data_IF_098205768794
#
_entry.id   IF_098205768794
#
_cell.length_a   1.000
_cell.length_b   1.000
_cell.length_c   1.000
_cell.angle_alpha   90.00
_cell.angle_beta   90.00
_cell.angle_gamma   90.00
#
_symmetry.space_group_name_H-M   'P 1'
#
loop_
_entity.id
_entity.type
_entity.pdbx_description
1 polymer ?
#
# COMPACT_ATOMS: atom_id res chain seq x y z
N UNK A 1 -63.18 44.43 -0.21
CA UNK A 1 -63.36 44.72 -1.41
C UNK A 1 -62.67 43.77 -2.03
N UNK A 2 -63.44 43.18 -2.19
CA UNK A 2 -63.85 42.63 -3.72
C UNK A 2 -63.28 43.03 -4.92
N UNK A 3 -62.67 42.29 -6.18
CA UNK A 3 -63.25 41.16 -6.56
C UNK A 3 -62.21 41.09 -7.80
N UNK A 4 -61.42 40.23 -8.95
CA UNK A 4 -62.77 39.41 -9.43
C UNK A 4 -61.80 38.08 -10.10
N UNK A 5 -62.43 36.98 -10.68
CA UNK A 5 -61.92 35.92 -11.69
C UNK A 5 -62.31 36.38 -12.51
N UNK A 6 -60.94 36.59 -13.79
CA UNK A 6 -61.37 36.18 -15.34
C UNK A 6 -60.31 34.52 -15.54
N UNK A 7 -61.13 33.71 -15.71
CA UNK A 7 -60.55 32.55 -16.92
C UNK A 7 -61.04 32.82 -18.41
N UNK A 8 -60.50 32.59 -19.37
CA UNK A 8 -60.86 32.24 -20.35
C UNK A 8 -60.18 30.88 -21.28
N UNK A 9 -60.69 29.70 -21.52
CA UNK A 9 -60.96 29.40 -22.60
C UNK A 9 -59.99 28.31 -23.36
N UNK A 10 -59.96 27.49 -23.68
CA UNK A 10 -59.66 25.85 -24.26
C UNK A 10 -59.69 26.25 -25.82
N UNK A 11 -59.44 26.40 -26.53
CA UNK A 11 -58.88 26.06 -28.09
C UNK A 11 -58.54 24.57 -28.50
N UNK A 12 -59.13 23.48 -28.55
CA UNK A 12 -59.00 22.33 -29.07
C UNK A 12 -58.97 22.30 -30.75
N UNK A 13 -58.04 22.23 -31.13
CA UNK A 13 -57.91 21.47 -32.72
C UNK A 13 -56.90 20.72 -33.10
N UNK A 14 -57.27 19.46 -33.00
CA UNK A 14 -57.07 18.05 -34.34
C UNK A 14 -57.40 18.48 -35.74
N UNK A 15 -57.13 17.22 -36.32
CA UNK A 15 -55.65 16.82 -36.53
C UNK A 15 -55.11 16.92 -37.95
N UNK A 16 -53.82 16.61 -38.53
CA UNK A 16 -53.66 16.31 -39.95
C UNK A 16 -52.96 14.92 -39.85
N UNK A 17 -53.30 14.23 -40.78
CA UNK A 17 -53.14 12.75 -41.59
C UNK A 17 -51.68 12.76 -41.68
N UNK A 18 -51.65 11.58 -41.54
CA UNK A 18 -50.51 10.50 -42.03
C UNK A 18 -49.13 10.58 -43.03
N UNK A 19 -48.21 10.49 -42.82
CA UNK A 19 -47.40 9.43 -43.72
C UNK A 19 -46.99 8.42 -42.60
N UNK A 20 -47.08 7.38 -43.39
CA UNK A 20 -45.95 5.92 -42.88
C UNK A 20 -44.62 6.47 -43.59
N UNK A 21 -43.83 6.67 -42.59
CA UNK A 21 -42.28 5.56 -43.75
C UNK A 21 -41.72 4.30 -42.96
N UNK A 22 -41.45 3.31 -43.71
CA UNK A 22 -41.17 2.27 -43.55
C UNK A 22 -40.39 1.90 -42.12
N UNK A 23 -40.37 1.03 -41.83
CA UNK A 23 -39.40 0.65 -40.82
C UNK A 23 -37.64 0.65 -41.65
N UNK A 24 -36.87 1.14 -40.27
CA UNK A 24 -35.53 1.22 -40.93
C UNK A 24 -35.46 0.38 -39.67
N UNK A 25 -34.56 -1.03 -39.67
CA UNK A 25 -34.09 -1.60 -38.73
C UNK A 25 -33.05 -1.28 -38.13
N UNK A 26 -33.73 -0.45 -36.56
CA UNK A 26 -32.58 -0.18 -35.56
C UNK A 26 -31.75 -1.65 -35.21
N UNK A 27 -30.68 -1.78 -36.16
CA UNK A 27 -29.78 -3.05 -35.25
C UNK A 27 -29.68 -2.30 -33.33
N UNK A 28 -30.16 -2.95 -32.78
CA UNK A 28 -29.63 -2.92 -31.67
C UNK A 28 -28.42 -3.90 -31.63
N UNK A 29 -27.22 -2.70 -31.79
CA UNK A 29 -25.60 -3.08 -31.70
C UNK A 29 -25.58 -3.08 -30.15
N UNK A 30 -26.32 -4.17 -29.53
CA UNK A 30 -25.81 -4.88 -27.71
C UNK A 30 -24.65 -5.14 -28.28
N UNK A 31 -23.67 -4.32 -28.12
CA UNK A 31 -22.13 -4.28 -28.04
C UNK A 31 -21.91 -5.07 -26.29
N UNK A 32 -22.30 -5.96 -26.09
CA UNK A 32 -22.12 -6.31 -24.89
C UNK A 32 -20.66 -6.83 -24.82
N UNK A 33 -19.67 -5.21 -24.33
CA UNK A 33 -18.21 -5.59 -24.00
C UNK A 33 -17.88 -6.88 -22.39
N UNK A 34 -17.37 -7.39 -23.02
CA UNK A 34 -17.13 -8.55 -22.05
C UNK A 34 -16.84 -7.57 -20.61
N UNK A 35 -17.36 -7.91 -19.91
CA UNK A 35 -16.71 -7.39 -18.49
C UNK A 35 -15.27 -8.30 -18.71
N UNK A 36 -13.96 -8.00 -18.82
CA UNK A 36 -12.86 -8.29 -18.34
C UNK A 36 -13.20 -8.92 -17.15
N UNK A 37 -13.88 -9.96 -16.89
CA UNK A 37 -13.40 -10.58 -15.52
C UNK A 37 -11.92 -10.65 -15.39
N UNK A 38 -11.43 -9.30 -14.91
CA UNK A 38 -9.81 -9.53 -14.18
C UNK A 38 -9.77 -10.93 -13.35
N UNK A 39 -9.87 -11.90 -13.71
CA UNK A 39 -9.18 -12.61 -12.10
C UNK A 39 -8.60 -12.38 -11.47
N UNK A 40 -8.39 -11.58 -10.41
CA UNK A 40 -7.35 -11.42 -9.34
C UNK A 40 -6.75 -12.16 -8.67
N UNK A 41 -5.83 -12.28 -9.11
CA UNK A 41 -4.75 -13.81 -8.42
C UNK A 41 -3.88 -12.85 -7.83
N UNK A 42 -4.21 -13.07 -6.17
CA UNK A 42 -3.02 -12.72 -5.42
C UNK A 42 -1.73 -13.81 -5.11
N UNK A 43 -0.71 -13.66 -5.86
CA UNK A 43 0.15 -15.05 -5.22
C UNK A 43 0.76 -14.40 -3.58
N UNK A 44 1.24 -15.78 -3.13
CA UNK A 44 2.00 -15.66 -2.02
C UNK A 44 3.52 -15.87 -1.99
N UNK A 45 4.40 -15.52 -1.48
CA UNK A 45 6.18 -15.38 -1.22
C UNK A 45 6.26 -15.90 0.29
N UNK A 46 6.96 -16.77 0.34
CA UNK A 46 7.54 -16.68 1.88
C UNK A 46 8.72 -15.52 1.94
N UNK A 47 8.87 -15.01 2.98
CA UNK A 47 10.03 -14.56 3.63
C UNK A 47 10.79 -15.18 4.16
N UNK A 48 12.02 -14.19 4.52
CA UNK A 48 12.80 -14.96 5.39
C UNK A 48 12.67 -15.09 6.94
N UNK A 49 11.63 -14.28 6.98
CA UNK A 49 10.96 -14.49 8.95
C UNK A 49 9.93 -15.09 8.59
N UNK A 50 9.73 -16.46 9.15
CA UNK A 50 8.96 -17.58 9.14
C UNK A 50 7.34 -17.12 9.47
N UNK A 51 7.10 -15.92 10.50
CA UNK A 51 6.07 -15.45 10.61
C UNK A 51 5.60 -14.32 9.87
N UNK A 52 6.00 -13.74 8.64
CA UNK A 52 5.82 -12.99 7.81
C UNK A 52 5.75 -13.63 6.46
N UNK A 53 4.79 -13.55 5.80
CA UNK A 53 3.98 -13.80 4.76
C UNK A 53 4.20 -12.67 3.67
N UNK A 54 4.59 -12.53 2.17
CA UNK A 54 4.15 -11.70 1.10
C UNK A 54 3.10 -11.89 0.36
N UNK A 55 2.12 -11.05 0.10
CA UNK A 55 1.34 -11.07 -1.05
C UNK A 55 1.53 -10.07 -2.00
N UNK A 56 1.51 -10.80 -3.11
CA UNK A 56 1.66 -10.19 -4.38
C UNK A 56 0.06 -9.59 -4.64
N UNK A 57 -0.13 -8.27 -4.93
CA UNK A 57 -1.56 -7.90 -4.83
C UNK A 57 -1.74 -7.83 -6.60
N UNK A 58 -1.02 -8.21 -7.36
CA UNK A 58 -1.22 -8.20 -9.28
C UNK A 58 -1.41 -6.67 -9.70
N UNK A 59 -0.94 -5.74 -8.54
CA UNK A 59 -1.40 -4.45 -9.13
C UNK A 59 -0.38 -3.34 -8.32
N UNK A 60 -0.36 -2.14 -8.49
CA UNK A 60 0.30 -1.27 -7.52
C UNK A 60 -0.58 -1.00 -5.97
N UNK A 61 -0.08 -1.22 -5.05
CA UNK A 61 -0.49 -0.88 -3.86
C UNK A 61 -0.14 0.61 -3.64
N UNK A 62 1.15 0.83 -3.24
CA UNK A 62 1.82 2.02 -2.75
C UNK A 62 2.17 2.77 -4.08
N UNK A 63 1.83 3.95 -4.25
CA UNK A 63 2.46 4.70 -5.44
C UNK A 63 3.46 4.93 -5.26
N UNK A 64 3.89 6.06 -4.00
CA UNK A 64 4.84 6.04 -3.32
C UNK A 64 5.40 5.34 -1.96
N UNK A 65 6.48 5.37 -1.51
CA UNK A 65 7.21 4.93 -0.55
C UNK A 65 6.46 3.50 0.17
N UNK A 66 7.01 3.78 1.11
CA UNK A 66 5.98 2.54 1.64
C UNK A 66 5.19 2.67 3.68
N UNK A 67 4.69 1.67 3.82
CA UNK A 67 3.29 2.18 5.59
C UNK A 67 3.71 0.62 5.73
N UNK A 68 4.44 1.13 7.08
CA UNK A 68 4.30 -0.16 8.73
C UNK A 68 3.81 0.15 9.61
N UNK A 69 2.67 -0.89 9.54
CA UNK A 69 1.42 -0.85 10.91
C UNK A 69 2.06 -1.88 12.13
N UNK A 70 2.23 -1.32 12.87
CA UNK A 70 2.77 -2.40 13.92
C UNK A 70 1.90 -2.55 14.95
N UNK A 71 0.58 -1.90 15.22
CA UNK A 71 -0.31 -1.55 15.82
C UNK A 71 -1.75 -1.48 15.19
N UNK A 72 -2.80 -2.25 16.16
CA UNK A 72 -4.01 -1.77 15.80
C UNK A 72 -4.30 -0.53 15.18
N UNK A 73 -3.71 0.51 15.97
CA UNK A 73 -4.09 2.16 16.63
C UNK A 73 -3.26 2.13 15.40
N UNK A 74 -2.42 1.97 14.98
CA UNK A 74 -1.48 2.89 13.27
C UNK A 74 -2.48 2.41 12.58
N UNK A 75 -2.99 1.18 12.60
CA UNK A 75 -4.14 0.69 10.91
C UNK A 75 -5.06 1.30 10.85
N UNK A 76 -5.58 2.06 12.18
CA UNK A 76 -7.07 2.88 11.74
C UNK A 76 -6.74 4.05 10.68
N UNK A 77 -5.86 4.22 10.00
CA UNK A 77 -5.77 5.33 8.91
C UNK A 77 -5.71 4.45 7.40
N UNK A 78 -5.94 2.97 7.51
CA UNK A 78 -6.09 2.55 6.57
C UNK A 78 -7.10 1.04 6.77
N UNK A 79 -8.59 1.10 5.72
CA UNK A 79 -9.29 0.17 6.24
C UNK A 79 -9.39 -1.23 6.09
N UNK A 80 -7.86 -1.20 5.06
CA UNK A 80 -7.61 -2.84 4.61
C UNK A 80 -6.59 -2.62 6.34
N UNK A 81 -5.64 -2.30 6.12
CA UNK A 81 -4.91 -2.56 7.52
C UNK A 81 -5.50 -3.17 8.81
N UNK A 82 -6.96 -1.95 8.75
CA UNK A 82 -7.62 -2.23 10.11
C UNK A 82 -8.86 -3.48 10.39
N UNK A 83 -8.72 -4.26 8.87
CA UNK A 83 -9.62 -5.42 8.62
C UNK A 83 -8.39 -6.34 8.81
N UNK A 84 -7.37 -6.65 8.51
CA UNK A 84 -6.72 -7.43 8.68
C UNK A 84 -6.31 -7.60 9.96
N UNK A 85 -6.04 -6.57 10.63
CA UNK A 85 -5.68 -6.62 12.39
C UNK A 85 -6.89 -7.38 12.95
N UNK A 86 -8.16 -6.88 12.82
CA UNK A 86 -9.58 -7.66 12.82
C UNK A 86 -9.40 -9.28 13.06
N UNK A 87 -8.65 -9.74 12.32
CA UNK A 87 -8.53 -11.23 12.34
C UNK A 87 -7.83 -11.91 13.67
N UNK A 88 -7.14 -11.18 14.35
CA UNK A 88 -7.09 -11.70 15.87
C UNK A 88 -5.22 -12.12 15.61
N UNK A 89 -5.01 -12.77 14.88
CA UNK A 89 -3.81 -13.16 14.77
C UNK A 89 -2.78 -12.51 14.04
N UNK A 90 -3.11 -11.10 13.16
CA UNK A 90 -2.36 -10.66 12.51
C UNK A 90 -1.56 -9.16 13.48
N UNK A 91 0.09 -9.03 13.67
CA UNK A 91 0.23 -8.36 14.65
C UNK A 91 1.33 -7.10 13.94
N UNK A 92 1.38 -7.74 12.67
CA UNK A 92 2.16 -6.69 11.65
C UNK A 92 2.06 -6.51 10.41
N UNK A 93 1.24 -5.54 9.58
CA UNK A 93 1.38 -5.19 8.34
C UNK A 93 1.88 -4.01 7.40
N UNK A 94 2.21 -4.39 6.18
CA UNK A 94 3.65 -3.72 5.66
C UNK A 94 2.71 -3.33 4.26
N UNK A 95 2.77 -2.33 4.01
CA UNK A 95 2.36 -1.80 1.90
C UNK A 95 3.83 -1.26 1.91
N UNK A 96 3.91 -2.29 0.55
CA UNK A 96 4.83 -1.87 -0.58
C UNK A 96 4.33 -1.27 -1.77
N UNK A 97 5.42 -1.46 -2.74
CA UNK A 97 4.85 -0.84 -3.74
C UNK A 97 4.01 -1.95 -4.77
N UNK A 98 3.91 -2.84 -4.71
CA UNK A 98 3.20 -4.15 -5.78
C UNK A 98 2.88 -4.99 -4.12
N UNK A 99 3.03 -5.39 -3.39
CA UNK A 99 2.98 -6.05 -2.24
C UNK A 99 2.32 -5.48 -0.52
N UNK A 100 2.02 -6.76 -0.11
CA UNK A 100 1.45 -6.71 1.26
C UNK A 100 1.91 -7.75 2.01
N UNK A 101 2.92 -7.06 3.04
CA UNK A 101 3.56 -8.28 3.85
C UNK A 101 2.56 -8.52 5.66
N UNK A 102 2.23 -9.43 5.86
CA UNK A 102 1.83 -9.47 6.86
C UNK A 102 2.27 -10.43 7.62
N UNK A 103 2.47 -10.10 9.20
CA UNK A 103 2.93 -11.00 9.88
C UNK A 103 2.44 -11.44 11.29
N UNK A 104 1.87 -12.76 11.45
CA UNK A 104 1.29 -13.58 12.61
C UNK A 104 1.81 -13.45 13.77
N UNK A 105 1.27 -13.53 14.91
CA UNK A 105 1.73 -13.95 16.22
C UNK A 105 2.23 -14.81 16.08
N UNK A 106 3.21 -15.26 16.95
CA UNK A 106 3.74 -15.96 17.95
C UNK A 106 2.76 -17.24 18.53
N UNK A 107 2.83 -18.43 17.73
CA UNK A 107 1.61 -19.35 17.51
C UNK A 107 0.95 -19.54 17.34
N UNK A 108 0.89 -18.63 16.14
CA UNK A 108 -0.77 -18.67 15.25
C UNK A 108 0.01 -19.73 13.82
N UNK A 109 -0.69 -20.58 12.79
CA UNK A 109 -0.16 -21.20 11.88
C UNK A 109 -0.80 -20.59 10.71
N UNK A 110 0.12 -20.48 9.58
CA UNK A 110 -0.27 -19.53 8.37
C UNK A 110 -1.43 -20.45 7.64
N UNK A 111 -1.35 -21.60 7.93
CA UNK A 111 -2.33 -22.64 7.30
C UNK A 111 -3.86 -22.45 7.95
N UNK A 112 -4.07 -21.82 8.66
CA UNK A 112 -5.30 -21.50 9.26
C UNK A 112 -5.19 -19.58 8.98
N UNK A 113 -4.52 -18.84 9.39
CA UNK A 113 -4.92 -17.36 9.27
C UNK A 113 -4.59 -17.23 7.52
N UNK A 114 -3.44 -17.01 6.91
CA UNK A 114 -3.60 -17.38 5.47
C UNK A 114 -4.78 -17.16 4.60
N UNK A 115 -6.00 -18.26 4.50
CA UNK A 115 -6.83 -18.23 3.73
C UNK A 115 -7.93 -16.78 4.04
N UNK A 116 -8.13 -16.63 5.53
CA UNK A 116 -8.82 -15.05 5.75
C UNK A 116 -7.97 -14.30 5.28
N UNK A 117 -6.56 -13.97 5.75
CA UNK A 117 -5.84 -12.62 5.05
C UNK A 117 -6.49 -12.79 3.20
N UNK A 118 -6.18 -14.23 2.71
CA UNK A 118 -5.98 -13.67 0.92
C UNK A 118 -7.77 -13.38 0.65
N UNK A 119 -8.84 -13.81 1.70
CA UNK A 119 -10.06 -12.99 1.44
C UNK A 119 -10.52 -11.71 1.72
N UNK A 120 -9.99 -11.12 3.05
CA UNK A 120 -9.87 -9.87 3.08
C UNK A 120 -8.85 -9.14 1.92
N UNK A 121 -7.96 -9.31 1.54
CA UNK A 121 -7.35 -8.75 0.46
C UNK A 121 -8.26 -8.41 -1.31
N UNK A 122 -8.66 -10.00 -1.33
CA UNK A 122 -9.34 -10.21 -2.08
C UNK A 122 -11.27 -9.25 -2.22
N UNK A 123 -11.39 -9.35 -1.13
CA UNK A 123 -12.51 -8.40 -0.84
C UNK A 123 -12.48 -7.28 -1.15
N UNK A 124 -11.57 -6.00 -0.83
CA UNK A 124 -10.64 -4.81 -0.39
C UNK A 124 -10.65 -4.32 -1.84
N UNK A 125 -9.74 -5.69 -2.63
CA UNK A 125 -9.58 -5.03 -3.94
C UNK A 125 -10.03 -5.61 -5.17
N UNK A 126 -11.24 -6.28 -5.12
CA UNK A 126 -12.33 -6.66 -5.65
C UNK A 126 -13.50 -5.45 -5.56
N UNK A 127 -13.15 -4.83 -4.40
CA UNK A 127 -14.33 -3.50 -4.29
C UNK A 127 -13.94 -2.36 -4.71
N UNK A 128 -12.23 -2.12 -4.97
CA UNK A 128 -11.73 -1.40 -5.18
C UNK A 128 -11.58 -0.30 -3.82
N UNK A 129 -11.65 -0.55 -3.04
CA UNK A 129 -11.59 0.09 -1.33
C UNK A 129 -10.63 1.33 -1.84
N UNK A 130 -10.72 2.33 -1.20
CA UNK A 130 -9.44 3.46 -0.76
C UNK A 130 -8.38 2.40 0.10
N UNK A 131 -7.04 1.94 -0.11
CA UNK A 131 -6.02 2.09 0.53
C UNK A 131 -5.61 2.47 2.03
N UNK A 132 -6.41 3.92 1.96
CA UNK A 132 -6.52 4.84 3.19
C UNK A 132 -7.56 5.78 3.24
N UNK A 133 -7.99 6.13 4.57
CA UNK A 133 -9.22 6.56 5.09
C UNK A 133 -8.77 8.31 4.13
N UNK A 134 -9.40 8.93 3.65
CA UNK A 134 -9.36 10.10 2.90
C UNK A 134 -9.33 11.15 3.79
N UNK A 135 -9.88 10.92 5.36
CA UNK A 135 -10.33 11.91 5.74
C UNK A 135 -8.61 12.55 6.83
N UNK A 136 -8.06 10.92 6.69
CA UNK A 136 -6.53 10.59 7.56
C UNK A 136 -5.18 10.97 6.21
N UNK A 137 -5.96 10.95 5.12
CA UNK A 137 -4.57 10.63 4.27
C UNK A 137 -3.53 11.73 4.30
N UNK A 138 -4.12 13.13 5.02
CA UNK A 138 -3.13 14.31 5.13
C UNK A 138 -2.56 14.13 6.07
N UNK A 139 -1.82 13.10 7.09
CA UNK A 139 -1.53 12.56 7.67
C UNK A 139 -0.85 11.73 7.45
N UNK A 140 -0.46 11.19 6.11
CA UNK A 140 0.23 9.91 5.56
C UNK A 140 1.63 10.47 5.32
N UNK A 141 2.02 11.60 5.00
CA UNK A 141 3.69 12.17 5.57
C UNK A 141 3.99 12.44 6.79
N UNK A 142 4.17 11.25 7.69
CA UNK A 142 4.77 11.13 9.19
C UNK A 142 6.17 12.37 8.54
N UNK A 143 6.33 13.36 9.14
CA UNK A 143 8.17 13.57 8.82
C UNK A 143 8.81 12.83 10.00
N UNK A 144 9.19 11.52 9.74
CA UNK A 144 10.13 10.55 10.31
C UNK A 144 10.97 12.04 11.57
N UNK A 145 10.86 12.67 12.52
CA UNK A 145 12.05 13.20 13.24
C UNK A 145 13.04 12.43 12.92
N UNK A 146 13.65 12.33 12.27
CA UNK A 146 14.82 11.50 13.18
C UNK A 146 15.76 12.08 14.25
N UNK A 147 15.51 11.44 15.53
CA UNK A 147 16.44 11.46 16.55
C UNK A 147 17.82 11.94 16.58
N UNK A 148 18.50 11.56 15.18
CA UNK A 148 19.51 11.63 14.25
C UNK A 148 19.93 12.38 13.47
N UNK A 149 20.88 13.88 14.04
CA UNK A 149 21.22 15.05 13.06
C UNK A 149 22.48 14.25 12.35
N UNK A 150 22.24 14.95 10.89
CA UNK A 150 22.79 14.31 10.39
C UNK A 150 24.16 15.90 10.75
N UNK A 151 25.72 15.85 10.45
CA UNK A 151 26.52 16.79 10.62
C UNK A 151 26.41 17.56 9.05
N UNK A 152 26.25 18.81 9.12
CA UNK A 152 26.56 19.29 7.80
C UNK A 152 27.77 18.85 6.83
N UNK A 153 28.93 18.50 7.79
CA UNK A 153 30.01 18.39 7.54
C UNK A 153 30.25 17.27 6.76
N UNK A 154 28.96 16.64 7.09
CA UNK A 154 29.17 14.90 6.24
C UNK A 154 28.10 14.80 5.02
N UNK A 155 27.46 15.80 4.39
CA UNK A 155 26.60 15.84 3.77
C UNK A 155 26.83 14.95 2.28
N UNK A 156 27.99 14.98 1.69
CA UNK A 156 28.35 14.10 0.76
C UNK A 156 28.24 13.00 1.12
N UNK A 157 29.03 12.54 2.37
CA UNK A 157 28.86 10.70 2.90
C UNK A 157 27.55 10.48 2.88
N UNK A 158 26.81 11.44 3.44
CA UNK A 158 25.09 10.79 3.46
C UNK A 158 24.54 10.45 2.13
N UNK A 159 24.81 11.28 1.33
CA UNK A 159 24.11 11.49 0.00
C UNK A 159 24.54 10.01 -0.48
N UNK A 160 25.88 9.88 -0.66
CA UNK A 160 26.43 8.57 -0.68
C UNK A 160 25.93 7.21 -0.14
N UNK A 161 25.35 7.48 1.11
CA UNK A 161 24.72 6.11 2.13
C UNK A 161 23.52 6.00 1.50
N UNK A 162 22.80 7.30 1.39
CA UNK A 162 20.92 7.14 0.45
C UNK A 162 21.16 6.39 -0.68
N UNK A 163 21.93 7.13 -1.19
CA UNK A 163 22.19 6.69 -2.76
C UNK A 163 22.35 4.93 -3.16
N UNK A 164 23.22 4.45 -1.93
CA UNK A 164 23.64 2.99 -1.93
C UNK A 164 22.51 2.20 -1.74
N UNK A 165 21.77 3.24 -0.39
CA UNK A 165 20.20 2.21 0.38
C UNK A 165 19.47 2.33 -1.01
N UNK A 166 19.26 3.28 -1.74
CA UNK A 166 18.28 3.34 -2.34
C UNK A 166 18.64 2.42 -3.97
N UNK A 167 19.53 2.60 -4.14
CA UNK A 167 19.98 1.76 -5.27
C UNK A 167 19.97 0.01 -4.88
N UNK A 168 20.56 -0.24 -4.24
CA UNK A 168 21.14 -1.83 -4.12
C UNK A 168 20.48 -2.76 -2.45
N UNK A 169 20.18 -1.26 -1.65
CA UNK A 169 19.62 -2.43 -0.06
C UNK A 169 17.77 -2.37 -0.63
N UNK A 170 17.61 -1.55 -0.75
CA UNK A 170 15.99 -1.30 -1.07
C UNK A 170 15.66 -2.25 -2.02
N UNK A 171 15.69 -2.49 -3.18
CA UNK A 171 15.46 -4.05 -4.20
C UNK A 171 15.39 -5.00 -3.67
N UNK A 172 16.80 -5.52 -2.81
CA UNK A 172 16.83 -6.53 -2.11
C UNK A 172 15.90 -6.50 -0.54
N UNK A 173 15.80 -5.80 -0.11
CA UNK A 173 14.97 -5.46 0.87
C UNK A 173 13.29 -5.90 0.97
N UNK A 174 12.74 -5.33 -0.12
CA UNK A 174 11.65 -5.54 -1.01
C UNK A 174 11.39 -7.07 -1.43
N UNK A 175 12.23 -7.69 -2.02
CA UNK A 175 12.50 -8.71 -2.35
C UNK A 175 12.08 -9.49 -1.10
N UNK A 176 12.69 -9.66 -0.06
CA UNK A 176 12.49 -9.85 0.98
C UNK A 176 11.18 -9.89 1.79
N UNK A 177 9.97 -8.74 1.44
CA UNK A 177 8.71 -7.86 2.24
C UNK A 177 8.82 -7.25 2.89
N UNK A 178 10.03 -6.59 2.87
CA UNK A 178 10.00 -5.46 3.57
C UNK A 178 10.92 -3.91 3.36
N UNK A 179 11.18 -3.03 3.96
CA UNK A 179 11.96 -1.88 3.63
C UNK A 179 12.67 -1.71 4.73
N UNK A 180 13.74 -0.15 4.24
CA UNK A 180 14.67 0.06 5.23
C UNK A 180 14.84 1.60 5.12
N UNK A 181 14.75 2.17 6.19
CA UNK A 181 14.68 4.26 6.17
C UNK A 181 16.11 4.20 7.08
N UNK A 182 16.33 5.10 6.30
CA UNK A 182 17.50 6.16 6.95
C UNK A 182 17.25 6.76 7.94
N UNK A 183 17.71 6.81 8.66
CA UNK A 183 17.33 7.83 10.24
C UNK A 183 18.39 8.25 10.59
N UNK A 184 19.67 8.29 10.25
CA UNK A 184 20.53 9.37 10.53
C UNK A 184 21.86 8.70 10.11
N UNK A 185 23.36 9.64 10.43
CA UNK A 185 24.65 9.21 10.28
C UNK A 185 25.33 10.10 11.16
N UNK A 186 26.25 9.75 12.08
CA UNK A 186 26.78 9.91 13.23
C UNK A 186 28.12 9.08 13.23
N UNK A 187 29.52 10.25 13.24
CA UNK A 187 30.71 9.83 13.56
C UNK A 187 31.02 8.03 13.18
N UNK A 188 30.73 8.20 12.05
CA UNK A 188 30.83 6.73 11.39
C UNK A 188 29.69 5.55 11.63
N UNK A 189 28.50 6.08 11.97
CA UNK A 189 27.75 4.93 12.86
C UNK A 189 26.14 5.65 11.41
N UNK A 190 25.98 4.52 11.10
CA UNK A 190 24.61 4.77 10.62
C UNK A 190 23.52 4.09 11.07
N UNK A 191 22.40 4.66 11.16
CA UNK A 191 21.31 4.21 11.68
C UNK A 191 20.16 4.35 10.41
N UNK A 192 19.60 3.23 10.88
CA UNK A 192 18.61 2.29 9.79
C UNK A 192 17.42 1.88 10.81
N UNK A 193 16.28 2.18 10.07
CA UNK A 193 14.89 1.49 10.90
C UNK A 193 14.74 0.46 9.68
N UNK A 194 14.42 -0.96 10.32
CA UNK A 194 14.25 -1.99 9.31
C UNK A 194 12.63 -2.01 9.56
N UNK A 195 11.86 -2.54 8.34
CA UNK A 195 10.13 -2.56 8.57
C UNK A 195 9.77 -3.82 7.63
N UNK A 196 8.46 -4.22 7.92
CA UNK A 196 7.68 -5.18 7.22
C UNK A 196 8.34 -6.59 7.55
N UNK A 197 8.48 -7.60 6.55
CA UNK A 197 9.16 -8.37 7.09
C UNK A 197 10.70 -8.66 7.97
N UNK A 198 11.49 -7.74 7.62
CA UNK A 198 12.93 -7.19 8.44
C UNK A 198 12.63 -6.95 9.71
N UNK A 199 11.81 -6.17 9.83
CA UNK A 199 11.28 -6.17 11.40
C UNK A 199 11.18 -7.51 12.48
N UNK A 200 11.11 -7.39 13.37
CA UNK A 200 11.05 -8.39 14.45
C UNK A 200 11.37 -10.28 14.63
N UNK A 201 12.56 -10.11 13.20
CA UNK A 201 13.23 -11.36 13.32
C UNK A 201 14.43 -11.51 13.33
N UNK A 202 15.46 -11.89 15.01
CA UNK A 202 16.78 -11.54 15.53
C UNK A 202 17.47 -11.77 14.62
N UNK A 203 17.23 -13.28 13.49
CA UNK A 203 18.06 -14.04 12.94
C UNK A 203 18.53 -13.62 11.62
N UNK A 204 17.48 -13.04 10.77
CA UNK A 204 17.31 -12.61 9.98
C UNK A 204 17.82 -10.89 9.56
N UNK A 205 17.04 -9.97 10.95
CA UNK A 205 17.85 -8.58 11.19
C UNK A 205 19.45 -8.78 11.15
N UNK A 206 19.68 -9.70 11.99
CA UNK A 206 21.32 -9.97 11.87
C UNK A 206 21.96 -9.77 10.90
N UNK A 207 21.87 -11.22 9.80
CA UNK A 207 22.06 -11.40 8.49
C UNK A 207 22.15 -9.98 7.90
N UNK A 208 21.38 -9.62 7.73
CA UNK A 208 20.65 -8.45 6.60
C UNK A 208 21.34 -6.74 7.05
N UNK A 209 21.56 -7.10 8.92
CA UNK A 209 22.34 -5.44 9.19
C UNK A 209 23.97 -5.97 8.89
N UNK A 210 24.14 -7.11 8.99
CA UNK A 210 25.94 -7.38 8.62
C UNK A 210 25.88 -7.43 7.18
N UNK A 211 25.06 -7.71 6.05
CA UNK A 211 25.13 -7.50 4.65
C UNK A 211 25.30 -5.97 4.15
N UNK A 212 24.46 -5.23 4.86
CA UNK A 212 24.75 -3.56 4.76
C UNK A 212 25.41 -3.27 5.45
N UNK A 213 26.04 -3.71 6.24
CA UNK A 213 27.32 -2.80 6.98
C UNK A 213 28.69 -2.77 6.48
N UNK A 214 28.50 -4.51 5.67
CA UNK A 214 29.55 -4.86 4.84
C UNK A 214 29.56 -4.19 3.72
N UNK A 215 28.46 -3.71 2.57
CA UNK A 215 28.46 -2.72 1.17
C UNK A 215 28.75 -1.55 1.82
N UNK A 216 28.32 -0.99 2.78
CA UNK A 216 28.48 0.69 3.22
C UNK A 216 29.99 0.52 3.60
N UNK A 217 30.42 -0.15 4.53
CA UNK A 217 32.07 -0.53 4.61
C UNK A 217 32.98 -0.19 3.27
N UNK A 218 32.15 -1.09 2.69
CA UNK A 218 33.50 -1.17 1.09
C UNK A 218 32.98 -0.04 0.14
N UNK A 219 31.82 0.39 -0.08
CA UNK A 219 31.69 1.91 -1.00
C UNK A 219 31.88 3.07 -0.26
N UNK A 220 32.02 3.43 1.21
CA UNK A 220 32.08 4.39 1.97
C UNK A 220 32.98 4.42 3.32
N UNK A 221 34.05 4.19 3.29
CA UNK A 221 35.11 3.71 4.26
C UNK A 221 34.63 4.48 5.74
N UNK A 222 34.21 5.12 5.87
CA UNK A 222 33.65 6.17 6.95
C UNK A 222 33.05 5.60 7.54
N UNK A 223 32.09 4.77 7.21
CA UNK A 223 31.20 3.55 7.57
C UNK A 223 31.95 3.13 8.82
N UNK A 224 31.97 2.49 10.20
CA UNK A 224 32.40 1.95 10.97
C UNK A 224 31.53 1.07 11.58
N UNK A 225 30.16 1.29 11.50
CA UNK A 225 29.16 0.53 12.11
C UNK A 225 27.34 0.77 11.71
N UNK A 226 26.56 -0.38 11.23
CA UNK A 226 25.25 0.52 11.02
C UNK A 226 24.50 -0.75 12.27
N UNK A 227 23.81 0.43 12.77
CA UNK A 227 22.60 0.31 13.90
C UNK A 227 21.34 0.18 13.52
N UNK A 228 20.89 -0.72 13.87
CA UNK A 228 18.89 -0.85 13.81
C UNK A 228 18.52 -0.13 14.58
N UNK A 229 17.68 0.70 14.40
CA UNK A 229 16.88 1.36 15.56
C UNK A 229 15.07 0.84 15.06
#
# INVERSE_FOLDING_TARGET
MQATSVRPVMTVTQPNSARLHPLGGARLDTQCHPAHIQLMMIETETTPNPATLKFLAGRTVMETGTRDFATPEEAAVSPLAETLFSLGDVTGVFFGHRFISVTIAPGSEWTQVKPDVLNVLLDHFSANMPLFNPANAAGISVPVESDFTDDPADADIVEQIKELIETRVRPAVAADGGDIVYRGFTRGKVYLQLQGACSGCPSSSATLKGGIESLLKYYVPEVTEVLAV
#
